data_IF_125546833828
#
_entry.id   IF_125546833828
#
_cell.length_a   1.000
_cell.length_b   1.000
_cell.length_c   1.000
_cell.angle_alpha   90.00
_cell.angle_beta   90.00
_cell.angle_gamma   90.00
#
_symmetry.space_group_name_H-M   'P 1'
#
loop_
_entity.id
_entity.type
_entity.pdbx_description
1 polymer ?
#
# COMPACT_ATOMS: atom_id res chain seq x y z
N UNK A 1 0.76 21.69 7.01
CA UNK A 1 1.34 20.87 7.90
C UNK A 1 2.66 19.78 6.99
N UNK A 2 3.89 20.07 6.45
CA UNK A 2 4.69 19.79 5.43
C UNK A 2 5.33 18.46 6.29
N UNK A 3 4.65 17.16 6.02
CA UNK A 3 4.87 15.49 6.56
C UNK A 3 6.76 15.65 5.26
N UNK A 4 7.56 16.01 6.49
CA UNK A 4 9.35 15.75 6.00
C UNK A 4 9.39 14.10 5.56
N UNK A 5 9.17 13.31 4.47
CA UNK A 5 9.41 12.58 4.22
C UNK A 5 11.55 12.23 3.96
N UNK A 6 11.81 12.13 5.07
CA UNK A 6 13.31 11.71 4.91
C UNK A 6 13.59 10.52 4.57
N UNK A 7 14.38 9.79 3.50
CA UNK A 7 14.17 8.38 3.24
C UNK A 7 15.34 7.91 4.48
N UNK A 8 14.49 6.89 4.69
CA UNK A 8 15.16 6.06 5.94
C UNK A 8 13.99 6.47 7.21
N UNK A 9 13.37 7.48 7.34
CA UNK A 9 11.89 7.05 8.66
C UNK A 9 11.28 7.00 8.12
N UNK A 10 10.89 5.29 8.59
CA UNK A 10 9.46 4.82 8.94
C UNK A 10 8.71 5.64 9.82
N UNK A 11 7.70 6.07 9.45
CA UNK A 11 6.92 6.50 10.35
C UNK A 11 6.58 5.70 11.62
N UNK A 12 7.16 5.83 12.83
CA UNK A 12 7.00 5.36 13.95
C UNK A 12 5.45 5.38 14.36
N UNK A 13 4.73 4.45 14.26
CA UNK A 13 3.13 4.31 14.00
C UNK A 13 2.61 4.37 15.59
N UNK A 14 3.36 4.10 16.83
CA UNK A 14 3.80 4.18 17.87
C UNK A 14 3.32 5.50 18.41
N UNK A 15 4.06 6.22 17.79
CA UNK A 15 4.17 7.69 17.83
C UNK A 15 3.33 8.86 17.36
N UNK A 16 2.34 8.11 16.39
CA UNK A 16 1.50 8.84 15.73
C UNK A 16 0.11 9.72 16.93
N UNK A 17 -0.46 11.14 16.45
CA UNK A 17 -1.57 11.19 17.25
C UNK A 17 -2.49 10.85 16.25
N UNK A 18 -3.86 10.99 16.82
CA UNK A 18 -5.08 10.60 16.24
C UNK A 18 -5.14 11.47 14.39
N UNK A 19 -5.29 12.58 14.51
CA UNK A 19 -5.12 13.47 13.00
C UNK A 19 -3.80 12.68 12.42
N UNK A 20 -2.68 12.62 12.64
CA UNK A 20 -1.52 12.31 12.33
C UNK A 20 -1.87 10.96 11.48
N UNK A 21 -2.67 10.17 12.29
CA UNK A 21 -3.11 8.42 11.69
C UNK A 21 -4.24 8.42 10.47
N UNK A 22 -4.95 9.51 10.80
CA UNK A 22 -6.25 9.64 10.02
C UNK A 22 -5.33 9.91 8.47
N UNK A 23 -4.10 11.09 8.39
CA UNK A 23 -3.38 11.32 7.26
C UNK A 23 -2.60 9.92 6.46
N UNK A 24 -2.26 9.81 7.91
CA UNK A 24 -1.45 8.30 7.02
C UNK A 24 -2.19 7.32 6.88
N UNK A 25 -3.38 6.69 7.65
CA UNK A 25 -3.86 5.77 6.67
C UNK A 25 -4.71 6.21 5.56
N UNK A 26 -4.57 7.55 5.22
CA UNK A 26 -5.01 7.78 3.73
C UNK A 26 -4.19 7.81 2.60
N UNK A 27 -2.85 8.01 3.24
CA UNK A 27 -1.90 7.64 2.48
C UNK A 27 -1.21 6.24 2.14
N UNK A 28 -1.93 5.49 3.45
CA UNK A 28 -1.86 3.93 3.09
C UNK A 28 -2.78 3.53 2.09
N UNK A 29 -3.80 4.00 2.42
CA UNK A 29 -5.20 3.32 1.59
C UNK A 29 -4.61 4.12 -0.80
N UNK A 30 -4.03 5.41 -0.58
CA UNK A 30 -3.25 5.25 -1.97
C UNK A 30 -2.45 4.27 -2.09
N UNK A 31 -1.40 3.94 -1.48
CA UNK A 31 -0.20 3.13 -1.51
C UNK A 31 -0.96 1.90 -2.23
N UNK A 32 -1.60 1.48 -1.72
CA UNK A 32 -2.30 -0.01 -1.33
C UNK A 32 -3.00 0.42 -3.08
N UNK A 33 -3.62 1.21 -3.25
CA UNK A 33 -3.92 1.53 -4.68
C UNK A 33 -3.10 1.05 -6.00
N UNK A 34 -1.89 2.29 -5.55
CA UNK A 34 -0.80 1.74 -6.80
C UNK A 34 -0.26 0.60 -6.32
N UNK A 35 -0.12 -0.34 -5.17
CA UNK A 35 0.39 -1.77 -5.84
C UNK A 35 -0.57 -2.18 -6.39
N UNK A 36 -1.94 -2.53 -6.18
CA UNK A 36 -3.06 -3.04 -6.65
C UNK A 36 -3.12 -2.58 -8.73
N UNK A 37 -2.76 -1.33 -8.78
CA UNK A 37 -2.66 -0.64 -10.26
C UNK A 37 -1.04 -1.97 -10.92
N UNK A 38 0.11 -1.55 -10.16
CA UNK A 38 1.09 -2.12 -10.61
C UNK A 38 1.24 -3.36 -10.63
N UNK A 39 0.27 -4.46 -9.78
CA UNK A 39 0.26 -6.08 -9.58
C UNK A 39 -0.48 -6.52 -11.27
N UNK A 40 -1.72 -5.35 -11.07
CA UNK A 40 -2.55 -5.57 -12.40
C UNK A 40 -1.75 -5.65 -13.66
N UNK A 41 -1.00 -4.55 -13.92
CA UNK A 41 0.33 -4.36 -15.03
C UNK A 41 0.85 -5.45 -15.37
N UNK A 42 1.63 -5.92 -13.90
CA UNK A 42 2.74 -6.64 -14.05
C UNK A 42 1.85 -8.50 -14.72
N UNK A 43 0.67 -8.39 -14.29
CA UNK A 43 -0.52 -10.09 -14.99
C UNK A 43 -0.47 -9.74 -16.33
N UNK A 44 -1.00 -8.45 -16.63
CA UNK A 44 -1.14 -8.08 -18.04
C UNK A 44 0.02 -8.22 -19.00
N UNK A 45 1.12 -7.68 -18.34
CA UNK A 45 2.40 -7.70 -19.08
C UNK A 45 3.20 -9.70 -19.34
N UNK A 46 2.79 -10.47 -18.16
CA UNK A 46 2.98 -12.08 -17.86
C UNK A 46 2.22 -12.42 -19.54
N UNK A 47 1.06 -11.89 -19.64
CA UNK A 47 0.04 -12.38 -20.43
C UNK A 47 0.68 -11.68 -21.79
N UNK A 48 0.87 -10.74 -22.20
CA UNK A 48 1.44 -10.62 -23.56
C UNK A 48 3.13 -10.89 -23.77
N UNK A 49 3.70 -11.02 -23.01
CA UNK A 49 4.69 -12.19 -22.57
C UNK A 49 4.85 -13.92 -22.83
N UNK A 50 3.67 -14.11 -23.42
CA UNK A 50 3.38 -15.72 -23.16
C UNK A 50 4.45 -16.33 -23.85
N UNK A 51 5.34 -16.47 -24.72
CA UNK A 51 6.15 -16.90 -25.63
C UNK A 51 7.62 -16.39 -24.61
N UNK A 52 8.03 -15.59 -23.56
CA UNK A 52 9.39 -15.82 -23.27
C UNK A 52 9.60 -16.30 -21.83
N UNK A 53 9.62 -17.28 -21.90
CA UNK A 53 9.65 -18.24 -20.32
C UNK A 53 10.41 -17.33 -19.05
N UNK A 54 11.32 -16.52 -19.10
CA UNK A 54 12.02 -15.74 -18.60
C UNK A 54 10.96 -14.34 -18.07
N UNK A 55 10.63 -13.64 -19.64
CA UNK A 55 9.71 -12.57 -18.40
C UNK A 55 8.40 -12.79 -17.89
N UNK A 56 8.13 -14.06 -18.77
CA UNK A 56 6.99 -14.48 -17.58
C UNK A 56 6.99 -14.70 -16.33
N UNK A 57 8.10 -15.29 -16.29
CA UNK A 57 8.62 -16.10 -14.39
C UNK A 57 9.01 -14.17 -14.00
N UNK A 58 9.52 -13.10 -14.50
CA UNK A 58 9.91 -12.10 -13.89
C UNK A 58 8.26 -11.21 -13.53
N UNK A 59 7.57 -11.29 -14.25
CA UNK A 59 6.27 -10.24 -14.65
C UNK A 59 5.34 -11.06 -13.03
N UNK A 60 5.42 -12.36 -13.19
CA UNK A 60 4.81 -13.37 -11.91
C UNK A 60 5.41 -13.08 -10.61
N UNK A 61 6.57 -13.33 -10.63
CA UNK A 61 7.45 -12.78 -8.88
C UNK A 61 7.39 -10.95 -8.87
N UNK A 62 6.51 -10.16 -10.02
CA UNK A 62 6.28 -8.80 -9.81
C UNK A 62 4.84 -8.63 -9.38
N UNK A 63 4.08 -9.70 -9.67
CA UNK A 63 3.14 -9.75 -9.07
C UNK A 63 2.51 -10.48 -7.82
N UNK A 64 3.24 -11.47 -7.81
CA UNK A 64 3.73 -11.75 -6.01
C UNK A 64 3.89 -10.81 -5.20
N UNK A 65 5.44 -10.05 -5.22
CA UNK A 65 5.66 -8.73 -4.47
C UNK A 65 4.50 -7.83 -4.48
N UNK A 66 3.49 -7.50 -5.23
CA UNK A 66 2.88 -6.31 -5.07
C UNK A 66 1.72 -7.12 -4.38
N UNK A 67 1.10 -8.52 -4.01
CA UNK A 67 0.27 -8.91 -3.79
C UNK A 67 0.81 -9.17 -1.73
N UNK A 68 1.94 -9.09 -1.96
CA UNK A 68 2.59 -9.24 -0.25
C UNK A 68 2.58 -7.61 -0.01
N UNK A 69 2.72 -6.64 -0.83
CA UNK A 69 2.60 -5.27 -0.23
C UNK A 69 0.97 -4.92 -0.13
N UNK A 70 0.17 -5.79 -0.69
CA UNK A 70 -1.33 -4.98 -0.97
C UNK A 70 -1.26 -5.58 0.86
N UNK A 71 -1.16 -6.87 0.98
CA UNK A 71 -1.35 -7.77 2.36
C UNK A 71 -0.98 -6.79 3.37
N UNK A 72 0.33 -6.32 3.06
CA UNK A 72 1.16 -5.64 4.41
C UNK A 72 0.57 -4.27 4.88
N UNK A 73 0.14 -3.36 4.11
CA UNK A 73 -0.14 -2.28 4.17
C UNK A 73 -1.46 -2.04 4.42
N UNK A 74 -2.36 -3.76 3.60
CA UNK A 74 -3.96 -3.50 5.00
C UNK A 74 -4.04 -3.86 6.30
N UNK A 75 -2.62 -4.38 6.53
CA UNK A 75 -2.46 -5.14 7.94
C UNK A 75 -1.98 -3.71 8.65
N UNK A 76 -1.08 -3.22 8.31
CA UNK A 76 -1.08 -1.78 8.89
C UNK A 76 -2.45 -0.54 8.90
N UNK A 77 -3.19 -0.32 8.31
CA UNK A 77 -4.16 -0.30 7.98
C UNK A 77 -5.41 -0.61 8.99
N UNK A 78 -5.77 -1.90 9.33
CA UNK A 78 -6.13 -2.38 10.48
C UNK A 78 -5.84 -2.23 11.77
N UNK A 79 -4.75 -1.96 11.66
CA UNK A 79 -4.03 -2.11 13.46
C UNK A 79 -4.16 -0.72 13.49
N UNK A 80 -4.00 0.17 12.74
CA UNK A 80 -3.96 1.84 13.01
C UNK A 80 -5.52 2.58 13.34
N UNK A 81 -6.06 1.89 12.04
CA UNK A 81 -7.87 2.16 12.33
C UNK A 81 -8.44 1.11 13.86
N UNK A 82 -7.98 0.33 14.01
CA UNK A 82 -8.39 -0.24 15.64
C UNK A 82 -8.14 0.24 16.37
N UNK A 83 -6.73 1.15 16.29
CA UNK A 83 -5.57 1.52 17.45
C UNK A 83 -6.14 2.98 17.99
N UNK A 84 -7.02 3.92 17.09
CA UNK A 84 -7.77 5.09 17.43
C UNK A 84 -8.98 4.98 16.98
N UNK A 85 -9.71 3.69 16.94
CA UNK A 85 -11.41 3.66 16.26
C UNK A 85 -11.49 4.57 15.26
N UNK A 86 -10.53 4.50 14.34
CA UNK A 86 -11.22 5.63 13.03
C UNK A 86 -12.25 4.84 12.30
N UNK A 87 -13.14 5.44 11.61
CA UNK A 87 -14.19 4.51 10.84
C UNK A 87 -13.54 4.92 9.21
N UNK A 88 -14.46 4.79 8.15
CA UNK A 88 -13.98 5.00 6.71
C UNK A 88 -14.32 6.77 6.65
N UNK A 89 -15.72 7.20 7.53
CA UNK A 89 -16.10 8.66 7.61
C UNK A 89 -14.72 9.07 8.27
N UNK A 90 -13.97 9.43 9.18
CA UNK A 90 -12.76 9.82 9.97
C UNK A 90 -11.71 9.60 8.50
N UNK A 91 -12.05 8.68 7.67
CA UNK A 91 -10.62 9.07 6.90
C UNK A 91 -10.91 9.87 5.39
N UNK A 92 -12.40 9.73 5.04
CA UNK A 92 -12.52 10.45 3.92
C UNK A 92 -13.39 12.11 4.16
N UNK A 93 -13.48 12.36 5.53
CA UNK A 93 -13.87 13.77 5.82
C UNK A 93 -15.54 13.95 5.28
N UNK A 94 -16.50 12.67 5.42
CA UNK A 94 -17.75 12.34 5.31
C UNK A 94 -18.32 12.11 6.96
#
# INVERSE_FOLDING_TARGET
MVIELKAGNFVDEDKLDRNETIHFVAFLEEEKYRHVLAMRQADANRYASANIPVLQQAYQSSVIRHLEDIVFTQKAIDKLMQKYNLTARDINGV
#
